data_IF_066635872493
#
_entry.id   IF_066635872493
#
_cell.length_a   1.000
_cell.length_b   1.000
_cell.length_c   1.000
_cell.angle_alpha   90.00
_cell.angle_beta   90.00
_cell.angle_gamma   90.00
#
_symmetry.space_group_name_H-M   'P 1'
#
loop_
_entity.id
_entity.type
_entity.pdbx_description
1 polymer ?
#
# COMPACT_ATOMS: atom_id res chain seq x y z
N UNK A 1 -11.26 3.29 14.58
CA UNK A 1 -9.83 3.50 13.68
C UNK A 1 -9.23 5.20 14.79
N UNK A 2 -7.87 5.04 15.05
CA UNK A 2 -6.80 5.63 15.72
C UNK A 2 -5.65 6.68 15.01
N UNK A 3 -5.93 7.90 15.46
CA UNK A 3 -5.35 8.81 14.44
C UNK A 3 -3.60 8.44 15.62
N UNK A 4 -2.68 8.92 14.31
CA UNK A 4 -0.96 8.63 14.67
C UNK A 4 -0.66 9.28 16.39
N UNK A 5 -1.51 9.99 16.82
CA UNK A 5 -1.21 10.75 18.09
C UNK A 5 -2.23 9.76 19.12
N UNK A 6 -3.07 8.48 18.77
CA UNK A 6 -3.37 7.70 19.76
C UNK A 6 -4.76 8.77 19.82
N UNK A 7 -5.31 9.24 19.07
CA UNK A 7 -6.57 9.98 19.36
C UNK A 7 -7.49 8.91 18.63
N UNK A 8 -8.59 8.84 19.37
CA UNK A 8 -9.82 8.03 18.68
C UNK A 8 -10.57 8.53 17.49
N UNK A 9 -10.39 8.26 16.54
CA UNK A 9 -11.31 8.98 15.51
C UNK A 9 -12.68 8.17 14.86
N UNK A 10 -13.14 7.08 15.18
CA UNK A 10 -13.83 6.24 15.05
C UNK A 10 -14.05 4.88 16.06
N UNK A 11 -15.16 4.61 16.38
CA UNK A 11 -15.18 3.65 16.84
C UNK A 11 -16.76 3.01 16.67
N UNK A 12 -16.45 1.54 16.33
CA UNK A 12 -17.70 1.09 16.50
C UNK A 12 -19.18 1.22 17.03
N UNK A 13 -19.07 0.76 18.76
CA UNK A 13 -20.12 0.99 19.90
C UNK A 13 -20.06 2.10 20.48
N UNK A 14 -19.36 2.85 20.31
CA UNK A 14 -19.41 3.84 21.11
C UNK A 14 -19.22 5.34 20.23
N UNK A 15 -19.51 6.55 20.79
CA UNK A 15 -18.99 7.93 20.80
C UNK A 15 -17.42 8.25 20.81
N UNK A 16 -15.97 8.40 19.78
CA UNK A 16 -15.28 8.43 20.04
C UNK A 16 -14.35 9.78 21.07
N UNK A 17 -15.63 10.90 20.92
CA UNK A 17 -15.43 12.09 21.44
C UNK A 17 -14.83 11.92 23.35
N UNK A 18 -15.61 11.22 24.09
CA UNK A 18 -15.51 10.65 25.29
C UNK A 18 -14.41 9.89 25.49
N UNK A 19 -13.70 9.49 24.70
CA UNK A 19 -12.50 8.26 25.13
C UNK A 19 -11.37 8.87 25.23
N UNK A 20 -10.59 8.19 26.47
CA UNK A 20 -9.18 8.59 26.50
C UNK A 20 -8.49 8.43 25.48
N UNK A 21 -7.07 8.98 24.64
CA UNK A 21 -6.04 8.76 24.36
C UNK A 21 -5.36 7.65 24.35
N UNK A 22 -5.61 7.14 23.31
CA UNK A 22 -4.86 5.34 23.54
C UNK A 22 -4.00 5.26 22.60
N UNK A 23 -2.63 6.22 22.86
CA UNK A 23 -0.99 6.28 22.52
C UNK A 23 -0.35 5.35 23.51
N UNK A 24 -0.88 5.41 25.16
CA UNK A 24 -0.06 4.09 25.61
C UNK A 24 -0.68 2.94 26.05
N UNK A 25 -1.93 2.65 25.26
CA UNK A 25 -2.13 1.13 24.76
C UNK A 25 -1.21 0.45 24.15
N UNK A 26 -0.57 -1.07 24.39
CA UNK A 26 0.25 -1.63 23.78
C UNK A 26 0.04 -1.89 22.51
N UNK A 27 -1.26 -2.83 21.90
CA UNK A 27 -1.69 -2.88 20.71
C UNK A 27 -1.52 -1.85 19.66
N UNK A 28 -1.51 -0.19 20.34
CA UNK A 28 -1.21 0.85 19.70
C UNK A 28 0.10 1.22 19.40
N UNK A 29 1.04 0.94 20.49
CA UNK A 29 2.64 1.02 20.18
C UNK A 29 3.25 0.11 19.53
N UNK A 30 2.48 -1.25 19.68
CA UNK A 30 3.19 -2.16 19.27
C UNK A 30 3.25 -2.10 17.13
N UNK A 31 1.76 -1.46 16.95
CA UNK A 31 1.20 -1.40 15.97
C UNK A 31 1.93 -0.17 15.09
N UNK A 32 2.14 1.00 15.78
CA UNK A 32 2.96 2.21 15.16
C UNK A 32 4.17 1.71 15.03
N UNK A 33 5.29 0.83 15.72
CA UNK A 33 6.47 1.04 15.45
C UNK A 33 6.95 -0.91 14.68
N UNK A 34 6.04 -2.05 15.03
CA UNK A 34 5.82 -3.10 13.99
C UNK A 34 5.09 -2.96 12.55
N UNK A 35 3.90 -1.99 12.79
CA UNK A 35 3.16 -1.93 11.60
C UNK A 35 2.01 -3.37 12.13
N UNK A 36 1.75 -4.00 13.39
CA UNK A 36 0.97 -4.54 13.54
C UNK A 36 1.16 -4.87 15.29
N UNK A 37 -0.14 -4.71 16.03
CA UNK A 37 -0.04 -5.30 17.75
C UNK A 37 -1.12 -5.88 17.91
N UNK A 38 -0.88 -6.61 19.10
CA UNK A 38 -2.51 -7.63 19.62
C UNK A 38 -2.22 -6.86 21.30
N UNK A 39 -2.91 -6.96 22.16
CA UNK A 39 -3.21 -7.21 23.45
C UNK A 39 -4.67 -7.67 23.93
N UNK A 40 -4.96 -8.49 24.98
CA UNK A 40 -5.49 -8.94 25.75
C UNK A 40 -5.85 -8.35 26.92
N UNK A 41 -7.12 -7.76 27.15
CA UNK A 41 -7.22 -7.09 28.61
C UNK A 41 -8.62 -7.31 28.89
N UNK A 42 -8.92 -7.01 30.10
CA UNK A 42 -10.28 -7.01 30.67
C UNK A 42 -10.46 -5.11 30.18
N UNK A 43 -11.80 -5.54 29.53
CA UNK A 43 -12.44 -3.92 29.16
C UNK A 43 -13.16 -3.22 30.53
N UNK A 44 -12.56 -2.59 30.94
CA UNK A 44 -13.51 -1.43 31.94
C UNK A 44 -14.58 -0.47 31.88
N UNK A 45 -14.96 -1.63 30.78
CA UNK A 45 -16.29 -0.84 30.23
C UNK A 45 -17.41 -2.27 30.39
N UNK A 46 -16.97 -3.39 30.23
CA UNK A 46 -17.80 -4.36 29.71
C UNK A 46 -17.22 -5.98 30.60
N UNK A 47 -16.34 -5.82 31.68
CA UNK A 47 -15.52 -6.54 32.78
C UNK A 47 -15.64 -7.93 31.60
N UNK A 48 -15.38 -8.00 30.51
CA UNK A 48 -14.86 -9.09 29.38
C UNK A 48 -13.70 -9.12 29.04
N UNK A 49 -12.96 -10.01 29.08
CA UNK A 49 -11.75 -10.03 28.16
C UNK A 49 -11.69 -10.23 26.71
N UNK A 50 -11.29 -8.88 26.68
CA UNK A 50 -11.31 -8.59 24.96
C UNK A 50 -9.62 -8.67 24.19
N UNK A 51 -10.09 -9.46 23.10
CA UNK A 51 -8.69 -9.15 22.51
C UNK A 51 -8.79 -7.88 21.36
N UNK A 52 -7.66 -7.25 21.32
CA UNK A 52 -7.36 -6.12 20.79
C UNK A 52 -6.35 -6.25 19.64
N UNK A 53 -6.63 -6.45 18.30
CA UNK A 53 -6.06 -6.25 16.91
C UNK A 53 -5.64 -5.27 16.70
N UNK A 54 -4.45 -4.30 16.04
CA UNK A 54 -4.10 -3.58 15.45
C UNK A 54 -3.61 -3.34 14.23
N UNK A 55 -3.64 -2.50 13.47
CA UNK A 55 -2.79 -2.61 11.85
C UNK A 55 -2.90 -1.18 12.15
N UNK A 56 -1.20 -0.90 11.69
CA UNK A 56 -1.23 0.74 11.08
C UNK A 56 -1.38 0.72 9.64
N UNK A 57 -2.02 1.84 8.97
CA UNK A 57 -2.40 1.72 8.03
C UNK A 57 -1.30 2.70 7.22
N UNK A 58 -1.68 2.71 5.50
CA UNK A 58 -0.67 3.09 4.96
C UNK A 58 -0.55 4.69 4.93
N UNK A 59 -1.98 5.64 5.54
CA UNK A 59 -1.57 7.02 5.60
C UNK A 59 -1.57 7.26 7.73
N UNK A 60 -0.65 6.34 8.07
CA UNK A 60 -0.18 6.40 9.48
C UNK A 60 -0.89 6.18 10.28
N UNK A 61 -2.67 6.15 9.78
CA UNK A 61 -3.54 5.75 11.41
C UNK A 61 -3.23 4.32 11.84
N UNK A 62 -3.95 3.79 12.66
CA UNK A 62 -4.34 3.06 12.95
C UNK A 62 -5.45 2.40 13.21
N UNK A 63 -5.25 1.34 12.58
CA UNK A 63 -6.73 0.57 12.66
C UNK A 63 -6.90 -0.73 13.82
N UNK A 64 -8.02 -0.32 14.60
CA UNK A 64 -7.49 -1.38 15.63
C UNK A 64 -9.01 -2.36 16.16
N UNK A 65 -8.99 -3.68 15.98
CA UNK A 65 -10.02 -4.39 16.05
C UNK A 65 -10.43 -4.92 17.67
N UNK A 66 -11.29 -4.75 17.88
CA UNK A 66 -11.77 -5.77 19.44
C UNK A 66 -12.77 -6.85 19.03
N UNK A 67 -12.31 -7.75 19.44
CA UNK A 67 -13.19 -9.16 19.95
C UNK A 67 -13.09 -9.58 21.13
N UNK A 68 -14.33 -9.46 21.48
CA UNK A 68 -14.81 -10.01 23.06
C UNK A 68 -14.69 -11.67 22.97
N UNK A 69 -14.07 -12.49 23.42
CA UNK A 69 -14.51 -13.82 23.66
C UNK A 69 -14.94 -14.23 24.85
N UNK A 70 -16.26 -14.71 24.52
CA UNK A 70 -16.67 -15.29 26.11
C UNK A 70 -15.65 -16.06 26.61
N UNK A 71 -15.59 -15.94 28.12
CA UNK A 71 -14.27 -17.36 29.13
C UNK A 71 -14.88 -18.36 28.33
N UNK A 72 -13.75 -19.11 27.83
CA UNK A 72 -13.95 -20.65 27.45
C UNK A 72 -13.93 -21.24 29.08
N UNK A 73 -13.55 -20.35 30.10
CA UNK A 73 -13.01 -20.89 31.32
C UNK A 73 -14.85 -21.07 32.20
N UNK A 74 -16.02 -20.06 31.66
CA UNK A 74 -17.02 -19.97 32.61
C UNK A 74 -17.85 -21.01 31.59
N UNK A 75 -17.99 -21.88 30.54
CA UNK A 75 -18.35 -22.95 29.75
C UNK A 75 -17.77 -24.03 30.57
N UNK A 76 -16.25 -24.22 30.74
CA UNK A 76 -16.11 -25.03 31.17
C UNK A 76 -15.98 -25.50 32.56
N UNK A 77 -16.64 -24.43 33.34
CA UNK A 77 -17.41 -24.59 34.83
C UNK A 77 -18.26 -24.87 34.80
N UNK A 78 -19.44 -24.67 34.06
CA UNK A 78 -20.99 -24.72 34.06
C UNK A 78 -20.90 -26.48 33.88
N UNK A 79 -20.14 -26.68 32.87
CA UNK A 79 -20.29 -28.34 32.67
C UNK A 79 -19.75 -29.38 33.82
N UNK A 80 -18.65 -29.29 34.27
CA UNK A 80 -17.86 -29.68 35.22
C UNK A 80 -18.55 -30.42 36.44
N UNK A 81 -19.79 -29.46 36.96
CA UNK A 81 -20.71 -30.53 37.90
C UNK A 81 -21.59 -31.65 37.01
N UNK A 82 -21.71 -31.94 36.11
CA UNK A 82 -22.63 -32.68 35.36
C UNK A 82 -21.58 -33.68 35.12
N UNK A 83 -20.38 -33.83 34.95
CA UNK A 83 -19.42 -34.23 34.49
C UNK A 83 -19.15 -35.46 35.60
N UNK A 84 -19.08 -34.71 37.08
CA UNK A 84 -18.88 -35.25 38.12
C UNK A 84 -20.06 -36.12 38.56
N UNK A 85 -21.20 -35.53 38.16
CA UNK A 85 -22.77 -36.26 38.90
C UNK A 85 -22.62 -37.75 37.72
N UNK A 86 -22.31 -37.76 36.22
CA UNK A 86 -22.81 -38.69 35.51
C UNK A 86 -21.57 -39.36 35.83
N UNK A 87 -20.31 -39.19 35.84
CA UNK A 87 -19.34 -40.31 36.53
C UNK A 87 -19.68 -41.20 37.85
N UNK A 88 -20.40 -40.31 38.58
CA UNK A 88 -21.06 -41.54 40.00
C UNK A 88 -21.76 -41.91 39.46
N UNK A 89 -22.84 -41.59 39.10
CA UNK A 89 -23.35 -42.42 38.31
C UNK A 89 -23.63 -43.06 37.39
N UNK A 90 -22.79 -43.46 37.00
CA UNK A 90 -22.45 -44.59 35.84
C UNK A 90 -21.33 -45.48 37.14
N UNK A 91 -20.47 -44.84 38.12
CA UNK A 91 -20.04 -46.14 38.81
C UNK A 91 -20.88 -46.91 39.60
N UNK A 92 -21.68 -46.20 40.40
CA UNK A 92 -22.67 -47.27 40.91
C UNK A 92 -23.74 -48.10 40.11
N UNK A 93 -23.64 -47.87 38.76
CA UNK A 93 -24.18 -48.55 38.14
C UNK A 93 -23.25 -49.96 37.40
N UNK A 94 -22.26 -49.36 37.17
CA UNK A 94 -20.98 -50.43 37.28
C UNK A 94 -20.71 -51.83 38.06
N UNK A 95 -21.22 -51.51 39.07
CA UNK A 95 -20.93 -52.21 40.33
C UNK A 95 -21.94 -53.25 40.58
N UNK A 96 -23.34 -52.23 40.38
CA UNK A 96 -24.66 -53.47 40.47
C UNK A 96 -24.92 -55.05 39.34
N UNK A 97 -24.03 -54.43 38.08
CA UNK A 97 -24.32 -54.71 36.93
C UNK A 97 -23.24 -56.14 36.45
N UNK A 98 -22.04 -56.05 37.17
CA UNK A 98 -20.63 -57.29 37.26
C UNK A 98 -21.84 -58.47 37.62
N UNK A 99 -22.18 -58.76 37.98
CA UNK A 99 -23.14 -59.84 38.50
C UNK A 99 -24.31 -60.87 37.55
N UNK A 100 -24.56 -59.60 36.33
CA UNK A 100 -26.07 -59.94 35.60
C UNK A 100 -25.46 -60.47 34.57
N UNK A 101 -24.22 -60.08 34.14
CA UNK A 101 -23.26 -59.73 32.77
C UNK A 101 -22.98 -61.22 31.83
N UNK A 102 -23.05 -62.26 33.05
CA UNK A 102 -22.29 -63.38 32.51
C UNK A 102 -23.64 -64.19 30.98
N UNK A 103 -24.88 -63.82 31.76
CA UNK A 103 -25.31 -65.03 30.67
C UNK A 103 -26.43 -64.29 29.46
N UNK A 104 -26.47 -63.57 28.83
CA UNK A 104 -27.43 -62.65 28.03
C UNK A 104 -26.41 -61.63 27.07
N UNK A 105 -25.30 -61.61 26.70
CA UNK A 105 -24.73 -60.64 26.00
C UNK A 105 -24.10 -60.90 25.14
N UNK A 106 -24.29 -62.42 24.65
CA UNK A 106 -23.30 -62.52 23.04
C UNK A 106 -24.46 -62.08 21.74
N UNK A 107 -25.72 -62.56 22.02
CA UNK A 107 -26.20 -62.55 21.02
C UNK A 107 -26.75 -61.05 20.08
N UNK A 108 -27.31 -60.17 21.74
CA UNK A 108 -27.76 -58.85 21.18
C UNK A 108 -26.88 -57.74 20.84
N UNK A 109 -25.83 -58.07 21.17
CA UNK A 109 -24.21 -57.53 20.65
C UNK A 109 -23.89 -57.47 19.35
N UNK A 110 -23.86 -58.39 18.64
CA UNK A 110 -23.87 -58.53 17.23
C UNK A 110 -24.93 -57.77 16.15
N UNK A 111 -25.89 -57.75 16.88
CA UNK A 111 -27.22 -56.45 15.70
C UNK A 111 -27.01 -55.01 16.97
N UNK A 112 -25.90 -54.36 17.20
CA UNK A 112 -26.03 -53.29 17.80
C UNK A 112 -25.87 -52.54 16.54
N UNK A 113 -26.44 -51.63 16.07
CA UNK A 113 -26.58 -50.40 15.29
C UNK A 113 -25.44 -49.32 16.42
N UNK A 114 -24.26 -49.31 16.01
CA UNK A 114 -23.06 -48.29 16.78
C UNK A 114 -23.59 -46.86 16.08
N UNK A 115 -23.91 -46.70 14.95
CA UNK A 115 -24.46 -45.38 14.53
C UNK A 115 -25.36 -44.40 15.12
N UNK A 116 -26.29 -45.09 15.61
CA UNK A 116 -27.58 -44.96 16.15
C UNK A 116 -27.86 -45.50 17.34
N UNK A 117 -27.02 -45.49 18.37
CA UNK A 117 -26.89 -46.23 19.34
C UNK A 117 -28.64 -45.79 20.72
N UNK A 118 -29.16 -44.87 20.11
CA UNK A 118 -30.61 -44.44 20.99
C UNK A 118 -31.27 -45.45 20.61
N UNK A 119 -31.47 -46.33 19.23
CA UNK A 119 -32.83 -46.43 18.32
C UNK A 119 -32.81 -48.14 18.98
N UNK A 120 -31.68 -49.13 19.45
CA UNK A 120 -31.58 -50.07 19.91
C UNK A 120 -32.65 -50.59 21.40
N UNK A 121 -33.46 -51.25 20.52
CA UNK A 121 -34.14 -51.79 21.73
C UNK A 121 -33.41 -53.06 22.11
N UNK A 122 -32.64 -52.63 23.23
CA UNK A 122 -31.75 -53.58 23.87
C UNK A 122 -31.95 -53.40 25.53
N UNK A 123 -31.81 -54.80 25.98
CA UNK A 123 -31.50 -55.14 27.68
C UNK A 123 -30.93 -53.79 28.34
N UNK A 124 -31.29 -53.36 29.71
CA UNK A 124 -31.19 -52.60 30.18
C UNK A 124 -29.52 -52.19 30.48
N UNK A 125 -28.90 -53.77 30.68
CA UNK A 125 -27.68 -53.70 31.24
C UNK A 125 -26.71 -53.66 30.23
N UNK A 126 -27.24 -53.31 28.87
CA UNK A 126 -26.07 -52.69 27.65
C UNK A 126 -26.37 -51.48 27.49
N UNK A 127 -27.10 -50.77 28.52
CA UNK A 127 -27.36 -48.81 28.30
C UNK A 127 -26.22 -48.36 28.16
N UNK A 128 -25.09 -48.57 29.54
CA UNK A 128 -24.10 -47.71 30.00
C UNK A 128 -22.64 -47.76 28.74
N UNK A 129 -23.08 -48.81 27.88
CA UNK A 129 -21.96 -49.16 27.24
C UNK A 129 -22.53 -47.81 26.15
N UNK A 130 -23.86 -48.32 25.61
CA UNK A 130 -24.24 -47.48 24.19
C UNK A 130 -24.83 -46.11 24.49
N UNK A 131 -24.70 -46.03 25.58
CA UNK A 131 -24.63 -44.21 26.02
C UNK A 131 -22.69 -44.10 26.21
N UNK A 132 -22.18 -44.60 26.81
CA UNK A 132 -20.47 -44.38 26.48
C UNK A 132 -20.31 -44.37 24.81
N UNK A 133 -20.53 -44.88 24.12
CA UNK A 133 -20.44 -44.81 22.42
C UNK A 133 -21.14 -43.24 21.97
N UNK A 134 -22.54 -43.19 22.46
CA UNK A 134 -22.91 -41.89 22.09
C UNK A 134 -22.50 -41.24 22.38
N UNK A 135 -21.97 -41.26 23.60
CA UNK A 135 -21.23 -40.06 23.99
C UNK A 135 -19.61 -39.73 23.08
N UNK A 136 -18.79 -40.87 23.01
CA UNK A 136 -17.85 -40.87 21.92
C UNK A 136 -18.32 -40.16 20.73
N UNK A 137 -19.23 -40.53 20.08
CA UNK A 137 -19.84 -40.35 19.12
C UNK A 137 -19.95 -38.62 18.89
N UNK A 138 -20.87 -38.41 19.90
CA UNK A 138 -20.94 -36.81 20.66
C UNK A 138 -19.72 -36.45 20.22
N UNK A 139 -18.22 -36.58 20.89
CA UNK A 139 -17.50 -35.52 21.45
C UNK A 139 -16.47 -35.78 20.02
N UNK A 140 -16.34 -36.97 19.05
CA UNK A 140 -16.01 -37.03 18.02
C UNK A 140 -16.36 -36.10 16.82
N UNK A 141 -17.57 -35.72 17.17
CA UNK A 141 -18.79 -34.87 16.30
C UNK A 141 -18.68 -33.34 16.50
N UNK A 142 -18.25 -33.55 18.11
CA UNK A 142 -17.89 -31.95 17.96
C UNK A 142 -16.63 -31.66 17.90
N UNK A 143 -15.67 -32.56 17.80
CA UNK A 143 -14.02 -32.58 17.39
C UNK A 143 -14.18 -32.04 15.81
N UNK A 144 -14.95 -32.66 15.09
CA UNK A 144 -15.30 -32.49 13.90
C UNK A 144 -15.69 -31.46 13.23
N UNK A 145 -16.45 -31.34 14.07
CA UNK A 145 -17.29 -29.72 14.12
C UNK A 145 -16.10 -28.64 14.58
N UNK A 146 -15.66 -28.78 15.46
CA UNK A 146 -14.66 -27.46 15.47
C UNK A 146 -13.39 -27.41 14.48
N UNK A 147 -12.92 -28.66 14.19
CA UNK A 147 -11.94 -28.84 13.30
C UNK A 147 -12.09 -28.17 11.80
N UNK A 148 -13.64 -28.34 11.45
CA UNK A 148 -14.46 -27.72 10.24
C UNK A 148 -14.57 -26.12 10.33
N UNK A 149 -15.03 -25.47 11.80
CA UNK A 149 -14.71 -24.50 11.52
C UNK A 149 -13.65 -23.69 12.01
N UNK A 150 -12.63 -24.10 12.32
CA UNK A 150 -10.70 -24.07 12.32
C UNK A 150 -11.07 -23.89 10.52
N UNK A 151 -11.12 -24.80 9.71
CA UNK A 151 -11.06 -24.80 8.63
C UNK A 151 -11.62 -23.95 7.80
N UNK A 152 -12.89 -23.71 7.79
CA UNK A 152 -13.54 -22.75 7.38
C UNK A 152 -13.24 -21.46 7.54
N UNK A 153 -12.82 -21.15 8.93
CA UNK A 153 -12.21 -19.82 9.67
C UNK A 153 -10.70 -19.31 8.55
N UNK A 154 -9.55 -20.47 8.99
CA UNK A 154 -8.86 -20.29 7.92
C UNK A 154 -8.57 -20.02 6.50
N UNK A 155 -9.74 -20.64 5.43
CA UNK A 155 -9.97 -20.50 4.14
C UNK A 155 -10.62 -19.32 4.17
N UNK A 156 -11.84 -18.62 4.85
CA UNK A 156 -12.07 -17.34 5.30
C UNK A 156 -11.30 -16.28 5.21
N UNK A 157 -9.97 -16.57 6.18
CA UNK A 157 -9.23 -15.54 6.30
C UNK A 157 -8.49 -15.32 4.58
N UNK A 158 -8.06 -16.55 4.60
CA UNK A 158 -7.12 -16.62 3.61
C UNK A 158 -7.51 -16.21 2.06
N UNK A 159 -8.90 -16.08 2.03
CA UNK A 159 -9.53 -15.98 0.77
C UNK A 159 -9.56 -14.48 0.69
N UNK A 160 -9.70 -13.80 1.95
CA UNK A 160 -10.02 -12.13 1.98
C UNK A 160 -9.05 -11.66 2.19
N UNK A 161 -7.85 -12.26 2.07
CA UNK A 161 -6.32 -11.58 1.65
C UNK A 161 -6.22 -10.98 0.83
N UNK A 162 -5.20 -9.73 0.86
CA UNK A 162 -5.07 -9.23 -0.68
C UNK A 162 -3.97 -10.03 -1.52
N UNK A 163 -3.22 -10.52 -0.39
CA UNK A 163 -1.83 -10.88 -1.01
C UNK A 163 -2.29 -12.44 -1.62
N UNK A 164 -1.21 -13.32 -2.30
CA UNK A 164 -1.63 -14.45 -2.67
C UNK A 164 -0.80 -15.30 -1.92
N UNK A 165 -1.11 -16.42 -1.21
CA UNK A 165 -1.35 -17.53 -0.64
C UNK A 165 -1.17 -18.74 -1.44
N UNK A 166 -0.26 -19.63 -1.35
CA UNK A 166 -0.03 -21.05 -1.77
C UNK A 166 0.57 -21.77 -1.22
N UNK A 167 -0.02 -23.12 -0.81
CA UNK A 167 0.98 -24.44 0.01
C UNK A 167 1.15 -25.23 -1.12
N UNK A 168 2.39 -26.11 -1.20
CA UNK A 168 3.09 -26.62 -1.93
C UNK A 168 3.40 -27.48 -0.78
N UNK A 169 3.40 -28.77 -2.00
CA UNK A 169 4.07 -29.99 -1.37
C UNK A 169 5.62 -30.25 -1.88
N UNK A 170 6.85 -31.32 -1.74
CA UNK A 170 7.72 -31.53 -2.03
C UNK A 170 8.58 -31.47 -3.64
N UNK A 171 6.67 -32.45 -4.29
CA UNK A 171 7.26 -32.26 -5.74
C UNK A 171 6.32 -31.24 -6.59
N UNK A 172 6.77 -29.92 -5.49
CA UNK A 172 6.16 -28.64 -6.01
C UNK A 172 4.02 -28.79 -7.13
N UNK A 173 3.47 -29.88 -5.99
CA UNK A 173 1.83 -29.51 -6.58
C UNK A 173 0.99 -28.82 -5.44
N UNK A 174 0.43 -28.17 -5.37
CA UNK A 174 -0.36 -27.04 -4.87
C UNK A 174 -1.62 -27.75 -3.89
N UNK A 175 -1.36 -27.56 -2.64
CA UNK A 175 -2.31 -28.22 -1.73
C UNK A 175 -3.44 -27.23 -1.45
N UNK A 176 -2.83 -26.04 -1.29
CA UNK A 176 -4.04 -25.12 -1.00
C UNK A 176 -3.67 -23.69 -1.38
N UNK A 177 -4.75 -22.73 -1.80
CA UNK A 177 -4.31 -21.49 -2.37
C UNK A 177 -5.48 -20.60 -2.28
N UNK A 178 -5.40 -19.45 -2.24
CA UNK A 178 -6.17 -18.17 -2.11
C UNK A 178 -7.11 -18.06 -3.41
N UNK A 179 -7.57 -17.36 -3.87
CA UNK A 179 -8.18 -16.45 -5.31
C UNK A 179 -7.20 -15.30 -5.43
N UNK A 180 -6.51 -14.19 -4.44
CA UNK A 180 -5.37 -13.61 -5.47
C UNK A 180 -4.20 -14.38 -5.23
N UNK A 181 -4.11 -15.11 -4.94
CA UNK A 181 -3.09 -16.19 -6.25
C UNK A 181 -2.88 -16.30 -7.30
N UNK A 182 -3.98 -16.65 -7.43
CA UNK A 182 -3.99 -16.82 -9.09
C UNK A 182 -4.06 -16.04 -9.49
N UNK A 183 -5.08 -14.49 -9.25
CA UNK A 183 -5.32 -13.62 -9.90
C UNK A 183 -3.94 -12.64 -9.73
N UNK A 184 -3.03 -12.65 -9.10
CA UNK A 184 -1.45 -12.40 -9.07
C UNK A 184 -0.59 -12.50 -9.60
N UNK A 185 -0.56 -14.31 -9.98
CA UNK A 185 0.08 -15.06 -11.20
C UNK A 185 -0.44 -14.92 -12.25
N UNK A 186 -1.58 -14.41 -12.70
CA UNK A 186 -2.43 -13.87 -14.08
C UNK A 186 -2.56 -15.58 -14.32
N UNK A 187 -3.17 -16.45 -13.46
CA UNK A 187 -3.38 -18.04 -14.17
C UNK A 187 -4.91 -18.09 -13.80
N UNK A 188 -5.66 -18.88 -14.59
CA UNK A 188 -7.18 -19.40 -14.30
C UNK A 188 -7.16 -20.31 -13.23
N UNK A 189 -8.41 -20.78 -13.35
CA UNK A 189 -8.60 -21.48 -11.98
C UNK A 189 -7.93 -23.31 -12.00
N UNK A 190 -7.71 -23.75 -11.17
CA UNK A 190 -7.09 -24.48 -10.91
C UNK A 190 -8.17 -25.52 -10.90
N UNK A 191 -8.14 -26.46 -11.80
CA UNK A 191 -8.48 -27.64 -12.15
C UNK A 191 -9.08 -28.74 -10.09
N UNK A 192 -10.21 -28.65 -9.50
CA UNK A 192 -9.94 -29.49 -8.05
C UNK A 192 -9.56 -30.67 -8.16
N UNK A 193 -9.17 -31.38 -9.48
CA UNK A 193 -9.00 -33.01 -9.39
C UNK A 193 -7.77 -33.42 -9.94
N UNK A 194 -6.90 -32.62 -10.27
CA UNK A 194 -5.36 -32.67 -10.64
C UNK A 194 -4.80 -32.40 -9.89
N UNK A 195 -3.76 -33.07 -9.67
CA UNK A 195 -2.25 -32.34 -9.22
C UNK A 195 -1.54 -31.89 -9.99
N UNK A 196 -2.04 -30.10 -9.83
CA UNK A 196 -1.33 -29.26 -10.50
C UNK A 196 -0.15 -28.31 -10.22
N UNK A 197 1.08 -28.84 -10.56
CA UNK A 197 2.33 -27.71 -10.25
C UNK A 197 2.10 -26.54 -9.94
N UNK A 198 2.49 -25.97 -9.36
CA UNK A 198 2.26 -24.47 -8.78
C UNK A 198 3.32 -23.77 -10.28
N UNK A 199 4.92 -24.37 -10.82
CA UNK A 199 5.12 -24.13 -11.68
C UNK A 199 4.40 -24.29 -12.94
N UNK A 200 3.28 -24.71 -13.17
CA UNK A 200 2.37 -24.30 -14.20
C UNK A 200 1.86 -22.89 -14.18
N UNK A 201 1.41 -22.49 -12.97
CA UNK A 201 0.68 -21.77 -12.89
C UNK A 201 1.51 -20.22 -13.67
N UNK A 202 2.52 -20.12 -13.21
CA UNK A 202 3.83 -19.42 -13.37
C UNK A 202 5.32 -20.19 -13.52
N UNK A 203 5.26 -19.42 -15.46
CA UNK A 203 7.04 -20.40 -15.72
C UNK A 203 8.02 -19.19 -15.58
N UNK A 204 7.39 -17.99 -14.80
CA UNK A 204 9.02 -17.29 -14.90
C UNK A 204 10.16 -18.10 -14.00
N UNK A 205 11.44 -17.34 -14.65
CA UNK A 205 12.18 -18.10 -13.36
C UNK A 205 12.15 -17.55 -12.25
N UNK A 206 11.64 -16.00 -11.86
CA UNK A 206 12.13 -15.50 -10.81
C UNK A 206 10.69 -16.18 -9.60
N UNK A 207 9.85 -16.92 -10.28
CA UNK A 207 9.09 -17.72 -9.58
C UNK A 207 9.56 -19.04 -9.28
N UNK A 208 9.85 -19.97 -9.95
CA UNK A 208 10.71 -21.18 -10.24
C UNK A 208 11.81 -20.70 -9.31
N UNK A 209 12.61 -20.16 -9.35
CA UNK A 209 13.83 -19.65 -8.47
C UNK A 209 13.34 -19.45 -6.99
N UNK A 210 11.96 -19.60 -6.42
CA UNK A 210 11.36 -19.16 -5.26
C UNK A 210 11.05 -19.87 -4.48
N UNK A 211 10.39 -20.93 -5.39
CA UNK A 211 9.72 -22.30 -4.99
C UNK A 211 11.04 -23.54 -5.15
N UNK A 212 12.11 -23.65 -6.10
CA UNK A 212 13.18 -24.47 -6.16
C UNK A 212 13.63 -24.03 -4.25
N UNK A 213 14.23 -22.61 -4.46
CA UNK A 213 14.85 -22.41 -3.39
C UNK A 213 14.64 -22.77 -1.44
N UNK A 214 13.02 -22.54 -1.71
CA UNK A 214 12.15 -23.54 -0.33
C UNK A 214 11.87 -24.79 -0.04
N UNK A 215 12.05 -25.28 -1.40
CA UNK A 215 12.08 -26.78 -1.28
C UNK A 215 12.96 -27.15 -1.42
N UNK A 216 14.67 -26.51 -1.61
CA UNK A 216 16.13 -26.78 -1.04
C UNK A 216 16.24 -26.21 0.78
N UNK A 217 14.82 -26.50 1.47
CA UNK A 217 14.97 -25.55 2.79
C UNK A 217 15.91 -24.14 2.93
N UNK A 218 15.78 -23.36 2.04
CA UNK A 218 16.38 -21.82 2.11
C UNK A 218 14.60 -21.03 2.00
N UNK A 219 14.69 -20.16 2.55
CA UNK A 219 13.72 -18.87 2.63
C UNK A 219 14.62 -18.43 1.51
N UNK A 220 13.38 -17.84 0.33
CA UNK A 220 13.70 -17.23 -1.09
C UNK A 220 12.98 -16.50 -1.44
N UNK A 221 13.17 -15.25 -1.79
CA UNK A 221 12.91 -14.22 -2.49
C UNK A 221 12.91 -13.44 -3.49
N UNK A 222 12.02 -13.53 -4.41
CA UNK A 222 12.14 -12.92 -6.21
C UNK A 222 11.55 -12.10 -6.45
N UNK A 223 11.71 -11.33 -7.13
CA UNK A 223 10.64 -10.25 -7.83
C UNK A 223 10.12 -10.78 -8.95
N UNK A 224 8.76 -11.09 -9.58
CA UNK A 224 7.92 -11.44 -10.50
C UNK A 224 7.43 -10.31 -11.61
N UNK A 225 7.83 -9.85 -12.43
CA UNK A 225 6.88 -9.27 -13.61
C UNK A 225 6.25 -9.86 -14.46
N UNK A 226 4.96 -9.67 -14.65
CA UNK A 226 4.15 -10.50 -15.31
C UNK A 226 2.85 -9.55 -15.57
N UNK A 227 2.19 -9.24 -16.89
CA UNK A 227 1.25 -8.32 -16.87
C UNK A 227 1.38 -7.11 -16.24
N UNK A 228 1.98 -6.18 -16.37
CA UNK A 228 2.34 -4.81 -15.92
C UNK A 228 2.34 -4.89 -14.34
N UNK A 229 2.15 -6.46 -13.63
CA UNK A 229 2.37 -5.53 -12.22
C UNK A 229 3.69 -6.40 -11.91
N UNK A 230 3.77 -5.95 -10.69
CA UNK A 230 5.38 -6.17 -9.85
C UNK A 230 5.07 -6.98 -8.76
N UNK A 231 5.13 -8.34 -8.76
CA UNK A 231 4.83 -8.97 -7.40
C UNK A 231 6.09 -9.45 -6.67
N UNK A 232 5.99 -9.34 -5.52
CA UNK A 232 7.10 -9.99 -4.50
C UNK A 232 6.89 -11.25 -3.94
N UNK A 233 7.97 -12.39 -4.74
CA UNK A 233 7.42 -13.94 -4.24
C UNK A 233 8.14 -14.30 -3.51
N UNK A 234 7.35 -14.61 -1.82
CA UNK A 234 8.30 -15.21 -0.77
C UNK A 234 7.79 -16.18 -0.25
N UNK A 235 9.03 -17.05 -0.55
CA UNK A 235 8.67 -18.64 -0.59
C UNK A 235 9.67 -19.75 0.95
N UNK A 236 8.93 -19.90 1.75
CA UNK A 236 9.52 -20.41 2.81
C UNK A 236 9.43 -22.06 2.83
N UNK A 237 10.67 -22.68 3.82
CA UNK A 237 10.13 -24.32 3.75
C UNK A 237 8.65 -24.48 4.95
N UNK A 238 8.39 -25.36 4.67
CA UNK A 238 7.72 -26.32 5.62
C UNK A 238 8.38 -27.33 6.12
N UNK A 239 9.26 -27.46 7.72
CA UNK A 239 10.20 -28.47 8.02
C UNK A 239 9.01 -29.21 8.68
N UNK A 240 9.16 -30.30 9.14
CA UNK A 240 8.58 -31.45 9.75
C UNK A 240 10.00 -31.97 9.86
N UNK A 241 10.18 -32.22 11.29
CA UNK A 241 11.33 -33.12 12.35
C UNK A 241 12.61 -32.75 11.54
N UNK A 242 13.10 -31.61 11.04
CA UNK A 242 14.25 -31.17 10.51
C UNK A 242 14.24 -31.58 8.71
N UNK A 243 13.27 -31.98 8.28
CA UNK A 243 12.88 -32.48 6.69
C UNK A 243 12.19 -31.60 5.81
N UNK A 244 12.45 -31.19 5.02
CA UNK A 244 11.15 -30.25 4.04
C UNK A 244 10.41 -30.74 3.82
N UNK A 245 8.84 -30.68 4.15
CA UNK A 245 7.93 -31.35 3.80
C UNK A 245 7.22 -30.57 2.45
N UNK A 246 7.40 -29.55 2.51
CA UNK A 246 6.90 -28.62 1.33
C UNK A 246 6.98 -27.13 1.37
N UNK A 247 6.30 -26.64 0.79
CA UNK A 247 6.80 -24.69 1.05
C UNK A 247 5.17 -23.84 1.15
N UNK A 248 5.66 -22.63 1.46
CA UNK A 248 4.33 -21.87 2.29
C UNK A 248 5.18 -20.85 0.84
N UNK A 249 4.08 -20.22 0.24
CA UNK A 249 4.59 -18.70 -1.11
C UNK A 249 3.75 -18.15 -0.88
N UNK A 250 4.36 -16.71 -0.57
CA UNK A 250 3.09 -15.67 -0.70
C UNK A 250 3.63 -14.51 -1.44
N UNK A 251 2.50 -14.10 -1.87
CA UNK A 251 3.07 -13.08 -3.28
C UNK A 251 2.28 -11.91 -3.01
N UNK A 252 2.74 -10.97 -2.57
CA UNK A 252 2.48 -9.31 -2.53
C UNK A 252 2.37 -8.46 -3.91
N UNK A 253 1.75 -7.72 -4.19
CA UNK A 253 1.58 -6.58 -5.07
C UNK A 253 1.87 -5.73 -4.85
N UNK A 254 3.61 -5.71 -5.30
CA UNK A 254 4.57 -4.09 -5.02
C UNK A 254 4.17 -3.04 -5.86
N UNK A 255 3.77 -3.21 -6.87
CA UNK A 255 3.54 -2.23 -8.21
C UNK A 255 3.91 -0.59 -8.02
N UNK A 256 2.97 -0.37 -7.24
CA UNK A 256 3.16 0.82 -7.03
C UNK A 256 4.25 0.97 -6.40
N UNK A 257 4.79 0.48 -4.66
CA UNK A 257 5.79 0.87 -4.64
C UNK A 257 6.97 0.90 -5.21
N UNK A 258 7.40 -0.60 -6.08
CA UNK A 258 8.41 -0.23 -7.30
C UNK A 258 7.96 1.02 -8.14
N UNK A 259 7.00 1.56 -8.91
CA UNK A 259 7.00 2.48 -9.31
C UNK A 259 7.33 3.59 -8.93
N UNK A 260 6.97 4.24 -7.58
CA UNK A 260 7.50 4.91 -6.69
C UNK A 260 8.93 4.88 -6.65
N UNK A 261 9.26 3.62 -6.59
CA UNK A 261 10.49 3.95 -6.41
C UNK A 261 11.95 3.86 -7.46
N UNK A 262 11.14 3.70 -8.29
CA UNK A 262 11.70 4.00 -9.77
C UNK A 262 12.13 5.42 -10.50
N UNK A 263 10.46 6.10 -10.02
CA UNK A 263 9.90 7.19 -10.51
C UNK A 263 11.62 8.10 -9.32
N UNK A 264 11.83 7.90 -8.14
CA UNK A 264 12.12 7.98 -7.47
C UNK A 264 14.21 7.73 -7.72
N UNK A 265 14.58 6.80 -8.29
CA UNK A 265 15.88 6.60 -9.15
C UNK A 265 15.83 7.90 -10.06
N UNK A 266 14.99 7.61 -10.90
CA UNK A 266 15.09 8.35 -12.26
C UNK A 266 14.95 10.08 -11.63
N UNK A 267 14.24 10.46 -10.69
CA UNK A 267 14.56 11.79 -10.36
C UNK A 267 15.78 11.96 -10.11
N UNK A 268 16.19 11.16 -9.10
CA UNK A 268 17.56 11.74 -8.57
C UNK A 268 18.85 11.56 -9.58
N UNK A 269 18.98 10.22 -10.52
CA UNK A 269 19.38 10.30 -11.66
C UNK A 269 19.61 11.81 -12.50
N UNK A 270 18.67 12.24 -12.68
CA UNK A 270 18.39 13.24 -13.70
C UNK A 270 18.80 14.61 -12.96
N UNK A 271 18.06 14.68 -11.62
CA UNK A 271 18.90 16.14 -10.84
C UNK A 271 20.51 15.74 -10.93
N UNK A 272 21.16 14.75 -11.00
CA UNK A 272 22.34 14.71 -10.82
C UNK A 272 23.36 15.34 -12.27
N UNK A 273 22.40 14.62 -13.01
CA UNK A 273 22.79 14.65 -14.12
C UNK A 273 22.95 16.35 -14.90
N UNK A 274 21.45 16.92 -14.79
CA UNK A 274 21.71 18.36 -14.99
C UNK A 274 22.10 19.75 -13.85
N UNK A 275 22.42 18.93 -12.51
CA UNK A 275 23.22 19.95 -11.95
C UNK A 275 24.94 19.71 -12.66
N UNK A 276 25.32 18.23 -12.96
CA UNK A 276 26.96 18.09 -13.17
C UNK A 276 27.01 19.07 -14.92
N UNK A 277 26.02 19.07 -15.92
CA UNK A 277 26.34 19.80 -16.92
C UNK A 277 26.15 21.45 -16.92
N UNK A 278 26.18 22.07 -16.11
CA UNK A 278 26.01 23.62 -15.76
C UNK A 278 27.58 23.43 -15.20
N UNK A 279 28.01 22.65 -14.10
CA UNK A 279 28.93 22.91 -13.30
C UNK A 279 29.94 22.39 -14.14
N UNK A 280 30.02 21.30 -15.13
CA UNK A 280 31.64 21.30 -15.64
C UNK A 280 31.39 22.56 -16.73
N UNK A 281 30.62 23.18 -17.39
CA UNK A 281 30.67 24.59 -18.15
C UNK A 281 31.24 25.76 -17.53
N UNK A 282 30.77 25.71 -16.32
CA UNK A 282 31.24 27.11 -15.40
C UNK A 282 32.62 26.62 -15.09
N UNK A 283 33.56 25.36 -14.39
CA UNK A 283 34.54 24.79 -14.24
C UNK A 283 35.19 24.90 -15.68
N UNK A 284 34.90 24.74 -16.78
CA UNK A 284 35.55 24.61 -17.74
C UNK A 284 36.12 26.18 -18.72
N UNK A 285 35.01 26.91 -18.80
CA UNK A 285 35.30 28.84 -18.29
C UNK A 285 36.10 28.97 -17.79
N UNK A 286 35.94 28.36 -16.31
CA UNK A 286 36.98 29.28 -15.15
C UNK A 286 38.34 28.90 -15.50
N UNK A 287 38.29 27.73 -15.71
CA UNK A 287 39.79 27.22 -15.95
C UNK A 287 40.20 27.66 -17.11
N UNK A 288 39.75 27.59 -18.50
CA UNK A 288 40.40 28.27 -19.54
C UNK A 288 40.71 29.81 -19.55
N UNK A 289 40.38 30.73 -18.06
CA UNK A 289 40.25 32.02 -17.94
C UNK A 289 41.74 31.61 -17.26
N UNK A 290 41.75 30.90 -16.33
CA UNK A 290 42.76 30.74 -15.48
C UNK A 290 44.19 30.33 -15.97
N UNK A 291 43.72 29.70 -16.92
CA UNK A 291 45.01 29.31 -17.70
C UNK A 291 45.56 30.53 -18.76
N UNK A 292 45.30 31.55 -18.95
CA UNK A 292 45.04 32.68 -19.63
C UNK A 292 45.16 31.75 -21.45
N UNK A 293 44.32 30.85 -21.48
CA UNK A 293 43.77 30.33 -22.84
C UNK A 293 43.37 32.20 -23.67
N UNK A 294 42.16 32.58 -22.50
CA UNK A 294 41.17 33.39 -23.33
C UNK A 294 41.94 34.72 -23.62
N UNK A 295 41.89 35.74 -24.80
CA UNK A 295 42.60 36.34 -24.80
C UNK A 295 41.42 38.17 -23.97
N UNK A 296 42.38 38.51 -23.47
CA UNK A 296 41.88 39.41 -22.43
C UNK A 296 40.59 39.85 -22.72
N UNK A 297 40.10 40.59 -24.16
CA UNK A 297 39.07 41.03 -24.94
C UNK A 297 37.68 39.94 -24.84
N UNK A 298 38.29 38.73 -24.48
CA UNK A 298 36.91 37.54 -24.61
C UNK A 298 36.81 37.22 -23.37
N UNK A 299 37.85 37.74 -22.20
CA UNK A 299 37.23 37.59 -21.13
C UNK A 299 35.91 38.16 -20.45
N UNK A 300 35.10 39.17 -20.64
CA UNK A 300 34.03 39.56 -20.05
C UNK A 300 32.73 38.59 -21.13
N UNK A 301 33.32 38.25 -21.99
CA UNK A 301 32.13 37.21 -22.74
C UNK A 301 32.28 35.57 -21.69
N UNK A 302 32.93 35.00 -21.49
CA UNK A 302 33.56 34.24 -20.66
C UNK A 302 33.01 33.90 -19.59
N UNK A 303 33.10 35.24 -18.60
CA UNK A 303 32.97 35.34 -17.07
C UNK A 303 31.23 35.78 -17.10
N UNK A 304 30.93 36.26 -18.28
CA UNK A 304 28.79 36.27 -18.42
C UNK A 304 28.83 34.79 -18.91
N UNK A 305 29.59 33.74 -19.79
CA UNK A 305 29.09 32.19 -19.67
C UNK A 305 28.98 31.71 -18.04
N UNK A 306 29.77 32.01 -17.59
CA UNK A 306 29.93 31.79 -15.92
C UNK A 306 28.67 31.70 -15.28
N UNK A 307 28.15 33.04 -14.90
CA UNK A 307 27.60 34.18 -14.68
C UNK A 307 26.28 33.79 -15.37
N UNK A 308 25.72 33.04 -16.25
CA UNK A 308 24.49 32.62 -16.89
C UNK A 308 24.27 31.09 -16.41
N UNK A 309 25.23 30.33 -16.34
CA UNK A 309 25.26 29.03 -15.86
C UNK A 309 24.88 28.92 -14.55
N UNK A 310 25.54 29.75 -13.49
CA UNK A 310 25.54 29.47 -12.53
C UNK A 310 23.95 30.16 -12.39
N UNK A 311 23.34 31.41 -12.70
CA UNK A 311 21.90 31.81 -12.67
C UNK A 311 20.79 30.71 -12.70
N UNK A 312 21.29 29.73 -13.78
CA UNK A 312 20.59 28.49 -14.43
C UNK A 312 20.41 27.24 -13.14
N UNK A 313 22.00 27.33 -12.82
CA UNK A 313 21.98 26.04 -11.35
C UNK A 313 21.40 26.82 -10.14
N UNK A 314 21.22 27.60 -9.87
CA UNK A 314 20.21 28.44 -9.05
C UNK A 314 18.74 28.06 -9.34
N UNK A 315 18.30 28.68 -10.46
CA UNK A 315 16.95 28.48 -10.64
C UNK A 315 16.82 26.56 -10.74
N UNK A 316 17.32 25.47 -11.13
CA UNK A 316 17.54 24.68 -11.24
C UNK A 316 17.13 24.00 -9.66
N UNK A 317 18.39 24.72 -8.54
CA UNK A 317 18.16 24.16 -7.69
C UNK A 317 16.99 24.62 -6.58
N UNK A 318 16.20 25.35 -7.11
CA UNK A 318 15.18 26.64 -6.09
C UNK A 318 13.78 25.58 -7.36
N UNK A 319 13.71 25.12 -8.27
CA UNK A 319 12.81 24.01 -8.69
C UNK A 319 12.68 23.03 -7.94
N UNK A 320 13.79 22.36 -7.56
CA UNK A 320 13.98 21.27 -7.11
C UNK A 320 13.88 21.32 -5.98
N UNK A 321 13.58 22.12 -4.92
CA UNK A 321 13.72 22.11 -3.42
C UNK A 321 12.11 22.60 -3.33
N UNK A 322 11.05 23.37 -4.63
CA UNK A 322 10.01 23.47 -4.52
C UNK A 322 9.11 22.23 -5.14
N UNK A 323 9.69 21.64 -5.66
CA UNK A 323 8.85 20.15 -5.71
C UNK A 323 9.20 19.13 -4.92
N UNK A 324 10.32 19.24 -4.36
CA UNK A 324 10.67 18.54 -3.35
C UNK A 324 9.60 18.88 -1.86
N UNK A 325 9.30 20.28 -1.90
CA UNK A 325 8.60 20.81 -0.95
C UNK A 325 6.34 20.09 -0.98
N UNK A 326 6.21 19.99 -2.77
CA UNK A 326 5.06 19.61 -2.75
C UNK A 326 5.24 17.71 -2.81
N UNK A 327 6.09 17.08 -3.14
CA UNK A 327 6.22 15.69 -2.92
C UNK A 327 5.76 15.36 -1.06
N UNK A 328 6.41 16.45 -0.62
CA UNK A 328 6.05 15.94 1.03
C UNK A 328 4.76 15.84 1.60
N UNK A 329 3.98 15.09 1.47
CA UNK A 329 2.59 15.47 2.42
C UNK A 329 2.61 15.92 3.74
N UNK A 330 3.42 15.84 4.11
CA UNK A 330 3.40 16.26 6.16
C UNK A 330 3.83 17.86 5.86
N UNK A 331 3.83 18.55 4.71
CA UNK A 331 4.31 20.23 4.81
C UNK A 331 3.05 21.02 5.16
N UNK A 332 2.21 20.81 6.72
CA UNK A 332 1.13 22.19 6.58
C UNK A 332 1.58 23.66 5.94
N UNK A 333 0.98 23.94 4.49
CA UNK A 333 1.25 24.87 4.49
C UNK A 333 0.10 25.51 4.51
N UNK A 334 -0.20 26.79 5.42
CA UNK A 334 -0.95 27.93 5.27
C UNK A 334 -1.87 28.16 3.85
N UNK A 335 -2.81 28.21 3.59
CA UNK A 335 -4.14 28.54 3.11
C UNK A 335 -4.81 29.98 3.19
N UNK A 336 -4.55 30.41 2.48
CA UNK A 336 -4.99 31.90 2.59
C UNK A 336 -5.79 32.24 1.49
N UNK A 337 -6.58 33.08 1.92
CA UNK A 337 -7.35 33.95 0.71
C UNK A 337 -6.88 35.12 0.15
N UNK A 338 -6.95 34.98 -1.06
CA UNK A 338 -6.19 35.69 -2.34
C UNK A 338 -7.06 35.96 -3.29
N UNK A 339 -6.98 37.16 -4.15
CA UNK A 339 -7.35 37.45 -5.53
C UNK A 339 -6.61 37.03 -6.60
N UNK A 340 -6.60 35.99 -7.42
CA UNK A 340 -6.24 35.40 -8.54
C UNK A 340 -5.78 35.81 -9.84
N UNK A 341 -6.80 36.55 -10.17
CA UNK A 341 -6.55 37.87 -11.21
C UNK A 341 -5.45 38.73 -10.69
N UNK A 342 -5.54 39.09 -9.09
CA UNK A 342 -3.63 40.09 -8.75
C UNK A 342 -2.89 39.49 -9.30
N UNK A 343 -2.73 38.21 -8.64
CA UNK A 343 -1.72 37.19 -8.54
C UNK A 343 -1.47 37.42 -10.08
N UNK A 344 -1.78 36.67 -10.90
CA UNK A 344 -1.63 36.83 -12.54
C UNK A 344 -1.54 37.88 -13.40
N UNK A 345 -2.12 39.32 -12.64
CA UNK A 345 -1.29 40.35 -13.15
C UNK A 345 0.05 40.61 -12.85
N UNK A 346 0.48 39.86 -11.40
CA UNK A 346 1.65 40.88 -10.71
C UNK A 346 2.84 39.84 -11.59
N UNK A 347 2.34 37.96 -12.20
CA UNK A 347 2.94 37.54 -12.65
C UNK A 347 3.63 38.02 -13.72
N UNK A 348 2.19 38.50 -14.38
CA UNK A 348 2.77 39.28 -15.75
C UNK A 348 3.45 40.25 -15.89
N UNK A 349 3.12 41.26 -14.47
CA UNK A 349 4.29 41.91 -14.24
C UNK A 349 5.96 41.86 -14.12
N UNK A 350 6.04 41.08 -13.73
CA UNK A 350 7.57 39.94 -13.27
C UNK A 350 7.97 39.54 -15.02
N UNK A 351 7.33 39.04 -15.82
CA UNK A 351 7.47 38.50 -17.03
C UNK A 351 7.75 39.51 -18.34
N UNK A 352 7.18 40.78 -17.85
CA UNK A 352 6.95 41.81 -18.88
C UNK A 352 8.72 42.04 -19.55
N UNK A 353 9.23 41.79 -18.92
CA UNK A 353 11.22 42.34 -19.20
C UNK A 353 11.26 41.10 -20.24
N UNK A 354 11.13 39.47 -19.79
CA UNK A 354 11.28 38.24 -20.78
C UNK A 354 10.45 38.67 -22.00
N UNK A 355 9.21 38.89 -21.63
CA UNK A 355 8.33 38.88 -22.53
C UNK A 355 8.72 39.72 -23.95
N UNK A 356 9.20 41.52 -23.47
CA UNK A 356 9.27 42.14 -24.30
C UNK A 356 10.39 41.97 -25.04
N UNK A 357 12.18 41.37 -24.55
CA UNK A 357 13.11 40.28 -25.29
C UNK A 357 12.72 39.27 -26.28
N UNK A 358 12.13 38.87 -25.85
CA UNK A 358 11.34 38.35 -27.11
C UNK A 358 10.07 38.29 -27.57
N UNK A 359 9.89 39.63 -27.65
CA UNK A 359 8.99 40.22 -28.86
C UNK A 359 7.46 39.29 -28.63
N UNK A 360 6.92 39.28 -27.09
CA UNK A 360 5.76 38.89 -26.86
C UNK A 360 4.89 39.70 -26.27
N UNK A 361 3.52 39.73 -26.52
CA UNK A 361 2.62 40.84 -25.56
C UNK A 361 1.92 39.90 -24.77
N UNK A 362 1.57 39.76 -23.64
CA UNK A 362 1.17 39.06 -22.70
C UNK A 362 0.43 40.52 -21.93
N UNK A 363 -1.32 39.71 -21.82
CA UNK A 363 -2.68 40.34 -22.02
C UNK A 363 -3.14 39.11 -20.27
N UNK A 364 -3.04 40.24 -19.43
CA UNK A 364 -4.53 39.44 -18.24
C UNK A 364 -5.65 40.08 -18.44
N UNK A 365 -6.93 39.03 -18.66
CA UNK A 365 -7.94 39.63 -18.60
C UNK A 365 -8.83 38.68 -17.53
N UNK A 366 -9.80 39.18 -16.76
CA UNK A 366 -10.52 38.54 -15.68
C UNK A 366 -11.07 39.54 -14.58
N UNK A 367 -12.06 39.30 -14.29
CA UNK A 367 -12.66 40.41 -12.84
C UNK A 367 -11.67 39.72 -11.59
N UNK A 368 -12.06 40.10 -10.52
CA UNK A 368 -11.74 39.84 -8.80
C UNK A 368 -11.89 38.22 -8.89
N UNK A 369 -11.45 37.31 -8.35
CA UNK A 369 -11.96 35.93 -8.10
C UNK A 369 -11.03 35.65 -7.30
N UNK A 370 -11.56 35.41 -5.78
CA UNK A 370 -11.34 35.15 -4.78
C UNK A 370 -11.06 33.67 -4.33
N UNK A 371 -9.95 33.00 -4.41
CA UNK A 371 -9.51 31.54 -4.02
C UNK A 371 -8.87 31.62 -2.85
N UNK A 372 -9.31 30.28 -1.98
CA UNK A 372 -8.68 29.66 -0.84
C UNK A 372 -7.48 28.44 -1.54
N UNK A 373 -6.24 29.02 -1.28
CA UNK A 373 -4.63 28.00 -0.90
C UNK A 373 -3.59 28.43 -0.73
N UNK A 374 -2.77 27.88 -0.99
CA UNK A 374 -1.84 27.81 -0.49
C UNK A 374 -0.47 29.23 -2.19
N UNK A 375 -1.09 30.16 -1.59
CA UNK A 375 -0.49 31.60 -2.63
C UNK A 375 1.39 31.34 -3.13
N UNK A 376 1.68 30.71 -2.98
CA UNK A 376 3.15 30.98 -3.54
C UNK A 376 3.25 29.89 -3.99
N UNK A 377 2.07 28.54 -3.72
CA UNK A 377 2.17 27.54 -5.16
C UNK A 377 1.32 27.60 -6.14
N UNK A 378 0.79 28.48 -6.33
CA UNK A 378 -0.60 29.33 -7.26
C UNK A 378 0.38 30.16 -7.83
N UNK A 379 1.03 31.09 -7.18
CA UNK A 379 2.17 32.00 -7.98
C UNK A 379 3.30 31.36 -8.55
N UNK A 380 3.58 30.36 -8.44
CA UNK A 380 4.78 29.46 -8.55
C UNK A 380 3.92 28.73 -10.07
N UNK A 381 2.74 27.85 -10.14
CA UNK A 381 2.35 26.98 -11.02
C UNK A 381 2.20 28.06 -12.04
N UNK A 382 1.34 29.76 -11.53
CA UNK A 382 0.58 30.13 -12.95
C UNK A 382 2.27 30.94 -13.57
N UNK A 383 3.38 31.30 -12.54
CA UNK A 383 5.03 31.82 -13.51
C UNK A 383 5.10 30.95 -14.44
N UNK A 384 4.91 29.45 -14.03
CA UNK A 384 5.84 28.68 -14.97
C UNK A 384 4.91 28.69 -16.40
N UNK A 385 3.37 28.81 -16.06
CA UNK A 385 2.40 28.70 -17.21
C UNK A 385 3.05 29.63 -18.13
N UNK A 386 2.90 30.67 -17.62
CA UNK A 386 2.90 32.31 -18.51
C UNK A 386 4.76 32.30 -19.06
N UNK A 387 5.58 32.04 -17.99
CA UNK A 387 7.27 32.00 -18.64
C UNK A 387 7.10 30.46 -19.48
N UNK A 388 6.47 30.08 -19.66
CA UNK A 388 6.37 28.66 -20.37
C UNK A 388 5.84 29.58 -22.15
N UNK A 389 4.81 29.95 -21.85
CA UNK A 389 3.89 30.27 -22.80
C UNK A 389 5.26 31.36 -23.47
N UNK A 390 5.81 32.74 -23.15
CA UNK A 390 6.37 33.34 -23.26
C UNK A 390 8.07 32.88 -24.18
N UNK A 391 8.28 31.76 -23.68
CA UNK A 391 9.64 31.33 -23.85
C UNK A 391 9.44 30.56 -25.12
N UNK A 392 8.09 29.41 -25.44
CA UNK A 392 8.00 29.10 -26.85
C UNK A 392 7.32 29.62 -27.68
N UNK A 393 7.32 30.70 -27.61
CA UNK A 393 6.40 31.54 -28.57
C UNK A 393 6.79 31.85 -29.52
N UNK A 394 6.19 32.99 -30.46
CA UNK A 394 6.93 33.44 -31.83
C UNK A 394 6.91 34.78 -31.47
N UNK A 395 8.21 35.01 -32.78
CA UNK A 395 8.31 36.49 -32.72
C UNK A 395 6.89 37.39 -33.13
N UNK A 396 6.41 38.68 -32.52
CA UNK A 396 5.33 39.39 -32.31
C UNK A 396 3.98 38.41 -32.11
N UNK A 397 4.49 37.24 -30.96
CA UNK A 397 3.39 36.57 -30.91
C UNK A 397 2.57 36.89 -29.03
N UNK A 398 1.41 36.54 -28.74
CA UNK A 398 0.81 36.66 -27.90
C UNK A 398 0.29 35.66 -26.57
N UNK A 399 0.54 36.39 -25.71
CA UNK A 399 -0.10 35.35 -24.42
C UNK A 399 -1.20 35.77 -23.92
N UNK A 400 -2.00 35.34 -23.50
CA UNK A 400 -3.39 35.76 -22.84
C UNK A 400 -3.84 34.56 -21.88
N UNK A 401 -3.48 35.59 -20.33
CA UNK A 401 -3.81 34.96 -18.86
C UNK A 401 -5.39 35.20 -18.79
N UNK A 402 -6.58 34.19 -18.86
CA UNK A 402 -7.78 34.65 -18.57
C UNK A 402 -7.71 33.91 -16.98
N UNK A 403 -9.06 34.59 -16.57
CA UNK A 403 -9.34 34.56 -15.20
C UNK A 403 -10.86 33.98 -15.36
N UNK A 404 -11.21 32.78 -15.33
CA UNK A 404 -13.08 32.84 -15.09
C UNK A 404 -13.25 32.48 -13.74
N UNK A 405 -14.57 32.92 -12.91
CA UNK A 405 -14.97 32.49 -11.70
C UNK A 405 -16.20 32.23 -12.45
N UNK A 406 -17.04 30.74 -11.71
CA UNK A 406 -18.52 30.46 -12.29
C UNK A 406 -18.40 29.99 -10.86
N UNK A 407 -19.91 29.67 -10.76
CA UNK A 407 -20.40 28.45 -9.70
C UNK A 407 -20.12 27.16 -9.53
N UNK A 408 -19.19 26.78 -10.85
CA UNK A 408 -18.72 25.48 -10.51
C UNK A 408 -17.34 25.73 -10.14
N UNK A 409 -15.99 26.87 -9.82
CA UNK A 409 -15.24 27.37 -9.29
C UNK A 409 -14.57 27.97 -10.32
N UNK A 410 -13.09 28.62 -9.56
CA UNK A 410 -12.46 29.06 -10.73
C UNK A 410 -11.63 28.90 -11.28
N UNK A 411 -11.27 29.27 -12.70
CA UNK A 411 -10.51 28.54 -13.50
C UNK A 411 -9.15 29.47 -14.13
N UNK A 412 -8.01 29.21 -14.40
CA UNK A 412 -6.80 29.80 -15.19
C UNK A 412 -6.40 29.70 -16.09
N UNK A 413 -6.70 30.09 -17.15
CA UNK A 413 -6.23 29.70 -18.52
C UNK A 413 -5.21 30.36 -18.75
N UNK A 414 -4.40 29.81 -19.35
CA UNK A 414 -2.97 30.28 -20.24
C UNK A 414 -3.38 30.15 -21.83
N UNK A 415 -3.13 31.00 -22.64
CA UNK A 415 -3.25 30.35 -24.12
C UNK A 415 -2.23 31.51 -24.75
N UNK A 416 -1.30 30.76 -25.79
CA UNK A 416 -0.34 31.54 -26.82
C UNK A 416 -0.38 31.31 -27.84
N UNK A 417 0.67 31.67 -28.64
CA UNK A 417 0.24 31.44 -30.11
C UNK A 417 1.62 31.24 -30.52
N UNK A 418 2.24 30.35 -29.37
CA UNK A 418 3.69 29.65 -29.72
C UNK A 418 3.86 28.61 -30.64
N UNK A 419 4.72 27.88 -30.57
CA UNK A 419 5.18 26.67 -31.54
C UNK A 419 4.20 25.79 -31.35
N UNK A 420 3.54 25.43 -30.14
CA UNK A 420 3.31 24.53 -30.05
C UNK A 420 3.31 23.07 -29.32
N UNK A 421 2.52 21.76 -29.02
CA UNK A 421 3.11 20.71 -28.51
C UNK A 421 2.48 19.54 -29.00
N UNK A 422 3.74 18.71 -29.53
CA UNK A 422 3.21 17.76 -30.86
C UNK A 422 2.43 16.94 -29.88
N UNK A 423 1.02 16.05 -30.44
CA UNK A 423 0.27 15.34 -29.86
C UNK A 423 1.12 14.02 -29.17
N UNK A 424 1.77 13.70 -29.89
CA UNK A 424 2.25 12.40 -29.07
C UNK A 424 3.22 12.52 -27.79
N UNK A 425 3.50 14.14 -27.40
CA UNK A 425 4.08 14.32 -26.18
C UNK A 425 2.98 15.35 -25.24
N UNK A 426 2.49 15.57 -25.57
CA UNK A 426 1.12 16.25 -24.66
C UNK A 426 1.19 15.40 -23.31
N UNK A 427 1.21 14.18 -23.55
CA UNK A 427 0.89 13.32 -22.03
C UNK A 427 2.26 13.75 -21.01
N UNK A 428 3.47 13.31 -21.50
CA UNK A 428 4.57 13.27 -21.05
C UNK A 428 5.47 14.88 -21.02
N UNK A 429 4.83 16.13 -21.24
CA UNK A 429 5.29 17.40 -21.39
C UNK A 429 5.38 17.96 -19.53
N UNK A 430 4.01 16.64 -18.61
CA UNK A 430 4.44 17.04 -17.19
C UNK A 430 5.43 16.09 -16.78
N UNK A 431 5.68 14.95 -16.89
CA UNK A 431 6.99 14.45 -16.59
C UNK A 431 8.07 15.17 -15.88
N UNK A 432 8.67 15.03 -14.98
CA UNK A 432 9.94 15.71 -14.66
C UNK A 432 10.97 15.42 -15.42
N UNK A 433 12.10 16.74 -16.15
CA UNK A 433 12.76 16.64 -16.55
C UNK A 433 12.30 16.71 -17.79
N UNK A 434 11.78 16.16 -18.61
CA UNK A 434 10.63 16.13 -20.01
C UNK A 434 10.78 17.24 -20.74
N UNK A 435 11.45 17.21 -22.05
CA UNK A 435 11.66 18.62 -22.82
C UNK A 435 11.40 17.48 -24.37
N UNK A 436 10.48 17.82 -25.17
CA UNK A 436 10.00 17.73 -26.43
C UNK A 436 11.74 18.07 -27.43
N UNK A 437 12.08 18.80 -27.31
CA UNK A 437 13.49 19.28 -28.14
C UNK A 437 14.50 19.23 -27.01
N UNK A 438 15.33 18.64 -26.86
CA UNK A 438 16.82 18.85 -26.30
C UNK A 438 18.02 19.65 -26.76
N UNK A 439 17.63 19.90 -28.08
CA UNK A 439 18.92 20.53 -28.60
C UNK A 439 18.13 21.93 -28.89
N UNK A 440 17.43 22.31 -29.27
CA UNK A 440 16.96 23.72 -29.33
C UNK A 440 16.30 23.79 -27.67
N UNK A 441 15.94 23.32 -26.82
CA UNK A 441 16.14 24.05 -25.10
C UNK A 441 16.69 24.09 -24.50
N UNK A 442 17.99 23.68 -25.16
CA UNK A 442 19.23 24.38 -24.43
C UNK A 442 19.59 25.73 -24.56
N UNK A 443 19.18 26.05 -25.68
CA UNK A 443 18.94 28.47 -26.42
C UNK A 443 18.25 28.63 -25.54
N UNK A 444 17.10 28.27 -25.13
CA UNK A 444 15.77 28.37 -24.41
C UNK A 444 15.72 28.20 -23.04
N UNK A 445 16.68 27.79 -22.46
CA UNK A 445 16.73 27.85 -20.63
C UNK A 445 15.85 26.93 -20.03
N UNK A 446 15.56 26.29 -20.39
CA UNK A 446 14.40 25.50 -19.55
C UNK A 446 15.31 24.48 -18.53
N UNK A 447 14.72 24.06 -17.52
CA UNK A 447 14.70 23.15 -16.34
C UNK A 447 14.06 21.85 -16.83
N UNK A 448 13.01 21.76 -17.13
CA UNK A 448 12.08 20.68 -17.90
C UNK A 448 10.97 20.11 -16.48
N UNK A 449 11.40 21.19 -15.76
CA UNK A 449 10.72 20.81 -13.97
C UNK A 449 9.43 21.77 -13.48
N UNK A 450 9.16 23.19 -14.30
CA UNK A 450 8.27 23.98 -14.74
C UNK A 450 6.68 23.19 -14.59
N UNK A 451 6.33 22.84 -15.75
CA UNK A 451 5.09 21.65 -16.16
C UNK A 451 5.03 21.11 -14.90
N UNK A 452 6.57 20.02 -14.01
CA UNK A 452 5.96 18.98 -13.21
C UNK A 452 5.56 19.37 -12.12
N UNK A 453 6.15 21.04 -11.74
CA UNK A 453 5.61 21.76 -10.81
C UNK A 453 4.35 22.22 -10.38
N UNK A 454 3.50 22.84 -11.83
CA UNK A 454 2.36 22.88 -12.08
C UNK A 454 1.17 21.71 -12.01
N UNK A 455 1.48 20.46 -12.40
CA UNK A 455 0.60 18.85 -12.27
C UNK A 455 0.93 18.88 -10.58
N UNK A 456 1.74 18.83 -9.47
CA UNK A 456 1.89 18.61 -8.29
C UNK A 456 1.93 19.66 -7.77
N UNK A 457 1.87 20.97 -7.94
CA UNK A 457 0.53 21.93 -7.49
C UNK A 457 -0.34 22.17 -7.14
N UNK A 458 -1.23 21.54 -8.57
CA UNK A 458 -2.52 21.53 -9.10
C UNK A 458 -3.47 20.10 -8.09
N UNK A 459 -1.89 19.19 -7.85
CA UNK A 459 -2.62 17.93 -7.36
C UNK A 459 -2.72 17.75 -5.59
N UNK A 460 -2.11 19.08 -5.53
CA UNK A 460 -1.91 19.30 -3.75
C UNK A 460 -3.32 20.36 -3.76
N UNK A 461 -3.80 21.29 -4.25
CA UNK A 461 -5.28 22.01 -4.32
C UNK A 461 -6.28 21.38 -4.25
#
# INVERSE_FOLDING_TARGET
LIDTDGTVLYDNPADPAPMENHRDREEFQEASTAGAGEATRISDTIAEQTFYYAVKLQNGQVLRVAATTDSVFAAVLAVLPWILGVEVLVAVCTVLFSNFLTKKIVAPINRLDLDHPADNEIYDELSPLLGKISRQNEVIAQQMKSLREKQEEFTSITENMSEGFLVLDNNTDILSYNTSALRLLGAEAVPAESHVSALALNRSAGFRSAVDGALAGKRSEQLVRQGGRCCQVMANPVLRDGEVEGAVVVILDITEREERENLRREFTANVSHELKTPLTSISGFAEIIKNGIVKPEDIPRFAGNIYEESQRLVTLVDDILNLSRLDEADVQLEREDFDLSSLARDVAGRLKASAKKNGVVITVIGDKAEINGVKSIVDEMVFNLVDNAVKYNKQNGRVTVTVDSSSDGTALTVTDTGIGIPQADVDRVFERFYRVDKSHSKEIGGTGLGLSIVKHGAAFH
#
